data_IF_904968538978
#
_entry.id   IF_904968538978
#
_cell.length_a   1.000
_cell.length_b   1.000
_cell.length_c   1.000
_cell.angle_alpha   90.00
_cell.angle_beta   90.00
_cell.angle_gamma   90.00
#
_symmetry.space_group_name_H-M   'P 1'
#
loop_
_entity.id
_entity.type
_entity.pdbx_description
1 polymer ?
#
# COMPACT_ATOMS: atom_id res chain seq x y z
N UNK A 1 -8.23 4.23 -10.30
CA UNK A 1 -8.45 3.05 -9.15
C UNK A 1 -7.75 1.50 -10.32
N UNK A 2 -8.83 1.37 -11.08
CA UNK A 2 -8.13 0.40 -11.90
C UNK A 2 -6.57 -0.17 -12.76
N UNK A 3 -6.36 1.02 -13.32
CA UNK A 3 -4.96 1.29 -13.50
C UNK A 3 -3.51 1.20 -12.66
N UNK A 4 -4.10 1.48 -10.98
CA UNK A 4 -3.29 1.53 -9.79
C UNK A 4 -3.35 0.18 -9.44
N UNK A 5 -4.22 -0.44 -8.88
CA UNK A 5 -4.62 -1.77 -8.68
C UNK A 5 -3.73 -3.13 -9.88
N UNK A 6 -3.89 -2.65 -11.26
CA UNK A 6 -3.12 -3.44 -12.01
C UNK A 6 -1.25 -3.39 -12.00
N UNK A 7 -1.33 -1.92 -11.82
CA UNK A 7 0.11 -1.62 -11.40
C UNK A 7 0.72 -2.24 -10.07
N UNK A 8 -0.06 -1.95 -9.07
CA UNK A 8 0.57 -2.78 -7.98
C UNK A 8 0.18 -4.57 -8.06
N UNK A 9 -0.25 -4.86 -8.96
CA UNK A 9 -0.01 -6.43 -9.58
C UNK A 9 1.12 -6.88 -9.80
N UNK A 10 1.44 -5.96 -10.98
CA UNK A 10 2.57 -5.86 -11.98
C UNK A 10 3.83 -5.70 -10.89
N UNK A 11 3.77 -4.85 -10.12
CA UNK A 11 4.91 -4.48 -8.86
C UNK A 11 5.07 -5.71 -8.17
N UNK A 12 4.49 -6.93 -7.07
CA UNK A 12 4.25 -7.50 -6.87
C UNK A 12 4.61 -8.95 -7.36
N UNK A 13 4.47 -8.83 -8.54
CA UNK A 13 5.09 -10.08 -9.33
C UNK A 13 6.64 -9.88 -9.49
N UNK A 14 6.76 -8.57 -9.86
CA UNK A 14 8.65 -7.92 -10.34
C UNK A 14 9.17 -8.17 -8.79
N UNK A 15 8.40 -7.73 -7.88
CA UNK A 15 9.27 -8.12 -6.18
C UNK A 15 9.53 -9.64 -5.97
N UNK A 16 8.39 -10.31 -6.08
CA UNK A 16 8.72 -12.07 -6.39
C UNK A 16 9.91 -12.72 -7.03
N UNK A 17 10.09 -11.97 -8.72
CA UNK A 17 10.94 -12.39 -9.63
C UNK A 17 12.29 -12.13 -9.22
N UNK A 18 12.02 -10.94 -8.48
CA UNK A 18 13.54 -10.17 -7.90
C UNK A 18 14.82 -11.11 -7.42
N UNK A 19 15.74 -10.62 -7.57
CA UNK A 19 17.07 -11.54 -7.01
C UNK A 19 17.88 -10.50 -5.78
N UNK A 20 18.03 -9.61 -6.43
CA UNK A 20 18.79 -8.42 -5.91
C UNK A 20 18.28 -7.38 -4.46
N UNK A 21 18.59 -7.78 -3.53
CA UNK A 21 18.28 -6.88 -2.64
C UNK A 21 17.93 -5.90 -2.75
N UNK A 22 18.69 -4.18 -3.17
CA UNK A 22 18.62 -3.18 -3.41
C UNK A 22 17.51 -2.49 -4.53
N UNK A 23 17.27 -3.86 -5.74
CA UNK A 23 16.44 -3.51 -6.38
C UNK A 23 14.70 -4.14 -5.61
N UNK A 24 15.06 -5.08 -4.57
CA UNK A 24 13.29 -5.23 -4.44
C UNK A 24 13.34 -4.28 -3.08
N UNK A 25 13.95 -3.58 -2.79
CA UNK A 25 13.63 -2.61 -1.69
C UNK A 25 13.40 -1.13 -3.11
N UNK A 26 14.00 -0.81 -3.86
CA UNK A 26 13.30 0.02 -4.62
C UNK A 26 11.89 -0.57 -4.74
N UNK A 27 11.64 -1.69 -5.13
CA UNK A 27 9.91 -2.03 -5.50
C UNK A 27 9.09 -1.77 -4.34
N UNK A 28 9.68 -2.41 -3.25
CA UNK A 28 8.87 -1.93 -2.43
C UNK A 28 8.18 -0.71 -2.01
N UNK A 29 9.01 0.02 -1.84
CA UNK A 29 8.84 1.40 -1.82
C UNK A 29 8.15 2.11 -2.72
N UNK A 30 8.13 1.29 -4.16
CA UNK A 30 6.72 1.56 -5.68
C UNK A 30 6.22 1.46 -5.12
N UNK A 31 5.90 -0.44 -4.02
CA UNK A 31 4.50 -0.77 -3.99
C UNK A 31 3.88 0.23 -2.54
N UNK A 32 4.17 1.13 -1.79
CA UNK A 32 3.97 1.45 -0.81
C UNK A 32 3.52 2.86 -1.20
N UNK A 33 4.34 3.29 -2.30
CA UNK A 33 3.78 4.74 -2.98
C UNK A 33 2.31 4.33 -3.57
N UNK A 34 2.34 3.12 -4.53
CA UNK A 34 0.81 2.93 -5.32
C UNK A 34 -0.25 2.48 -4.26
N UNK A 35 0.29 2.32 -3.29
CA UNK A 35 -0.82 1.54 -1.81
C UNK A 35 -1.55 2.71 -1.19
N UNK A 36 -0.49 4.38 -1.05
CA UNK A 36 -1.46 5.31 -0.76
C UNK A 36 -1.99 5.84 -1.59
N UNK A 37 -1.68 5.63 -2.92
CA UNK A 37 -2.33 6.21 -4.29
C UNK A 37 -4.04 5.46 -4.50
N UNK A 38 -4.02 4.28 -3.93
CA UNK A 38 -5.31 3.80 -3.84
C UNK A 38 -5.94 4.53 -2.31
N UNK A 39 -5.52 4.34 -1.26
CA UNK A 39 -5.91 4.48 -0.10
C UNK A 39 -6.97 6.20 -0.38
N UNK A 40 -5.82 7.04 -0.82
CA UNK A 40 -6.30 8.48 -1.50
C UNK A 40 -7.60 8.04 -2.34
N UNK A 41 -7.80 7.92 -3.11
CA UNK A 41 -8.57 7.33 -4.70
C UNK A 41 -9.84 6.67 -3.57
N UNK A 42 -9.58 5.85 -3.02
CA UNK A 42 -11.13 5.16 -2.10
C UNK A 42 -11.41 6.13 -1.03
N UNK A 43 -10.60 6.84 -0.13
CA UNK A 43 -11.08 7.90 0.70
C UNK A 43 -11.81 9.04 0.06
N UNK A 44 -11.72 9.51 -1.32
CA UNK A 44 -12.43 10.00 -2.08
C UNK A 44 -13.70 10.12 -2.89
N UNK A 45 -13.61 8.22 -3.38
CA UNK A 45 -14.74 7.80 -3.78
C UNK A 45 -15.87 7.81 -2.84
N UNK A 46 -15.24 7.49 -1.42
CA UNK A 46 -16.12 7.33 -0.50
C UNK A 46 -16.75 9.10 0.38
N UNK A 47 -15.96 10.03 0.08
CA UNK A 47 -16.11 10.91 0.31
C UNK A 47 -15.90 11.36 1.91
N UNK A 48 -14.69 10.44 2.60
CA UNK A 48 -14.16 10.64 3.88
C UNK A 48 -13.52 11.83 4.33
N UNK A 49 -14.28 12.67 5.72
CA UNK A 49 -13.01 13.30 6.43
C UNK A 49 -11.70 13.02 6.76
N UNK A 50 -10.98 14.05 7.24
CA UNK A 50 -9.91 14.15 7.89
C UNK A 50 -9.50 13.36 9.13
N UNK A 51 -11.30 12.99 9.75
CA UNK A 51 -11.29 12.68 10.72
C UNK A 51 -11.76 11.11 10.88
N UNK A 52 -12.20 10.60 9.39
CA UNK A 52 -12.49 9.43 9.61
C UNK A 52 -10.99 8.89 8.61
N UNK A 53 -10.14 9.61 8.18
CA UNK A 53 -9.31 8.65 7.30
C UNK A 53 -8.10 8.94 8.82
N UNK A 54 -8.50 9.61 9.40
CA UNK A 54 -7.46 9.54 10.56
C UNK A 54 -8.08 8.19 11.55
N UNK A 55 -9.04 8.16 11.82
CA UNK A 55 -9.45 6.36 12.29
C UNK A 55 -8.74 5.58 11.66
N UNK A 56 -9.17 5.12 9.84
CA UNK A 56 -9.14 4.06 9.59
C UNK A 56 -7.17 4.20 9.35
N UNK A 57 -6.49 5.31 9.13
CA UNK A 57 -5.05 4.91 8.98
C UNK A 57 -4.52 4.42 10.94
N UNK A 58 -4.74 4.83 11.93
CA UNK A 58 -4.97 4.40 12.79
C UNK A 58 -4.93 3.08 13.52
N UNK A 59 -6.24 2.58 12.96
CA UNK A 59 -6.40 1.26 12.94
C UNK A 59 -5.41 0.15 11.77
N UNK A 60 -5.33 1.01 10.53
CA UNK A 60 -4.78 0.35 9.81
C UNK A 60 -3.20 0.05 10.12
N UNK A 61 -2.35 1.29 10.49
CA UNK A 61 -1.56 0.88 11.65
C UNK A 61 -0.94 0.18 12.71
N UNK A 62 -2.07 -0.48 13.46
CA UNK A 62 -2.06 -1.15 14.45
C UNK A 62 -2.09 -2.59 13.79
N UNK A 63 -2.69 -3.22 12.46
CA UNK A 63 -2.70 -4.34 11.84
C UNK A 63 -0.81 -4.58 11.58
N UNK A 64 -0.59 -3.99 10.97
CA UNK A 64 1.50 -3.65 10.70
C UNK A 64 1.92 -4.07 12.14
N UNK A 65 1.72 -4.08 13.57
CA UNK A 65 2.56 -4.20 14.31
C UNK A 65 1.57 -5.61 14.99
N UNK A 66 1.05 -6.31 15.06
CA UNK A 66 0.34 -7.78 14.71
C UNK A 66 0.92 -8.58 13.75
N UNK A 67 1.43 -8.60 12.71
CA UNK A 67 2.34 -8.67 11.80
C UNK A 67 3.75 -9.97 12.16
N UNK A 68 4.34 -8.43 12.97
CA UNK A 68 5.63 -9.48 12.79
C UNK A 68 6.06 -9.89 13.86
N UNK A 69 5.27 -10.35 14.61
CA UNK A 69 5.13 -11.49 15.89
C UNK A 69 4.95 -12.76 15.88
N UNK A 70 5.51 -13.33 14.73
CA UNK A 70 5.76 -14.64 14.37
C UNK A 70 7.37 -15.33 14.14
#
# INVERSE_FOLDING_TARGET
MVSLVTQMLDLHQSLAAEGVPHAKAVLQRRIEATDRQIDALVYELYGLTDAEIAVVEQEGAKGLEHEGAK
#
